data_IF_537285666397
#
_entry.id   IF_537285666397
#
_cell.length_a   1.000
_cell.length_b   1.000
_cell.length_c   1.000
_cell.angle_alpha   90.00
_cell.angle_beta   90.00
_cell.angle_gamma   90.00
#
_symmetry.space_group_name_H-M   'P 1'
#
loop_
_entity.id
_entity.type
_entity.pdbx_description
1 polymer ?
#
# COMPACT_ATOMS: atom_id res chain seq x y z
N UNK A 1 14.02 20.70 19.70
CA UNK A 1 13.27 19.65 18.99
C UNK A 1 11.67 19.38 19.09
N UNK A 2 10.68 19.04 18.88
CA UNK A 2 9.46 18.61 19.57
C UNK A 2 10.29 17.11 19.40
N UNK A 3 10.15 16.34 20.33
CA UNK A 3 10.00 14.85 20.46
C UNK A 3 8.76 14.65 19.63
N UNK A 4 8.76 14.16 18.17
CA UNK A 4 7.87 14.07 17.70
C UNK A 4 7.37 12.29 17.89
N UNK A 5 6.36 11.86 18.55
CA UNK A 5 6.49 10.39 18.96
C UNK A 5 6.61 9.58 17.89
N UNK A 6 6.25 9.69 16.71
CA UNK A 6 6.94 9.18 15.33
C UNK A 6 8.27 8.69 15.70
N UNK A 7 8.67 9.64 15.35
CA UNK A 7 11.21 9.74 15.48
C UNK A 7 11.16 8.99 16.85
N UNK A 8 10.69 9.29 18.17
CA UNK A 8 10.84 8.25 18.87
C UNK A 8 10.92 6.75 18.78
N UNK A 9 9.29 6.37 18.69
CA UNK A 9 9.68 5.34 17.44
C UNK A 9 10.04 4.45 16.80
N UNK A 10 10.22 5.59 15.73
CA UNK A 10 11.14 4.88 14.43
C UNK A 10 12.71 4.35 15.35
N UNK A 11 13.34 5.65 16.18
CA UNK A 11 14.57 5.45 16.80
C UNK A 11 14.77 3.93 17.50
N UNK A 12 13.46 4.13 18.40
CA UNK A 12 13.10 2.81 18.98
C UNK A 12 12.92 1.23 18.80
N UNK A 13 12.67 1.54 17.57
CA UNK A 13 11.90 0.22 16.66
C UNK A 13 12.88 -0.26 15.41
N UNK A 14 13.72 0.75 15.26
CA UNK A 14 15.09 0.33 13.98
C UNK A 14 15.87 0.43 14.36
N UNK A 15 16.86 -0.65 13.82
CA UNK A 15 18.50 -0.71 13.71
C UNK A 15 18.97 0.65 13.87
N UNK A 16 20.04 0.81 14.22
CA UNK A 16 20.86 2.12 14.42
C UNK A 16 21.60 1.81 12.92
N UNK A 17 21.39 1.24 12.19
CA UNK A 17 22.40 1.01 10.90
C UNK A 17 21.21 1.46 9.87
N UNK A 18 20.03 1.86 10.26
CA UNK A 18 19.01 2.76 9.16
C UNK A 18 19.01 3.83 9.62
N UNK A 19 19.55 4.11 10.72
CA UNK A 19 19.79 6.00 10.43
C UNK A 19 21.68 6.67 10.03
N UNK A 20 21.00 6.46 8.39
CA UNK A 20 21.89 7.00 7.63
C UNK A 20 21.97 8.63 8.43
N UNK A 21 20.95 9.24 8.06
CA UNK A 21 21.23 10.52 8.29
C UNK A 21 20.36 11.18 8.86
N UNK A 22 20.63 12.39 9.43
CA UNK A 22 20.46 13.23 10.58
C UNK A 22 18.70 12.97 10.75
N UNK A 23 18.25 13.23 11.90
CA UNK A 23 16.50 13.05 12.09
C UNK A 23 16.03 14.34 10.92
N UNK A 24 16.11 15.35 10.81
CA UNK A 24 15.54 16.56 10.68
C UNK A 24 15.52 15.85 8.97
N UNK A 25 16.73 15.39 8.25
CA UNK A 25 17.11 15.41 6.68
C UNK A 25 15.61 13.71 6.69
N UNK A 26 15.48 13.06 7.51
CA UNK A 26 14.45 12.04 7.59
C UNK A 26 13.25 12.79 7.74
N UNK A 27 12.98 13.47 8.14
CA UNK A 27 11.58 14.28 8.09
C UNK A 27 11.27 14.79 7.36
N UNK A 28 12.56 16.03 6.87
CA UNK A 28 11.88 16.77 5.43
C UNK A 28 11.68 15.96 4.39
N UNK A 29 12.83 14.83 4.09
CA UNK A 29 12.08 13.54 3.28
C UNK A 29 10.64 13.10 3.00
N UNK A 30 10.00 12.28 4.54
CA UNK A 30 8.90 11.77 4.91
C UNK A 30 8.52 12.86 4.40
N UNK A 31 7.97 14.47 4.97
CA UNK A 31 7.54 15.40 4.38
C UNK A 31 7.06 15.59 2.80
N UNK A 32 8.26 15.43 2.29
CA UNK A 32 8.35 15.31 1.01
C UNK A 32 7.73 14.72 -0.18
N UNK A 33 8.00 13.51 0.34
CA UNK A 33 6.77 12.54 0.11
C UNK A 33 5.06 12.36 0.16
N UNK A 34 4.78 12.75 0.84
CA UNK A 34 3.53 12.79 2.02
C UNK A 34 3.01 13.99 0.77
N UNK A 35 3.66 15.23 0.54
CA UNK A 35 3.14 16.25 0.10
C UNK A 35 3.02 15.94 -1.60
N UNK A 36 4.48 15.58 -1.75
CA UNK A 36 3.93 14.63 -3.30
C UNK A 36 3.16 14.25 -3.66
N UNK A 37 3.37 13.04 -2.60
CA UNK A 37 2.03 12.31 -2.85
C UNK A 37 0.59 12.40 -3.03
N UNK A 38 0.25 13.38 -1.96
CA UNK A 38 -0.89 14.48 -2.08
C UNK A 38 -1.20 15.22 -3.28
N UNK A 39 -0.24 16.06 -3.94
CA UNK A 39 -0.02 16.67 -4.88
C UNK A 39 -0.66 15.80 -6.07
N UNK A 40 -0.18 14.76 -6.09
CA UNK A 40 0.05 13.89 -7.28
C UNK A 40 -1.34 13.03 -7.34
N UNK A 41 -1.79 12.74 -6.02
CA UNK A 41 -3.14 12.00 -6.43
C UNK A 41 -4.49 13.12 -6.47
N UNK A 42 -4.28 15.03 -6.36
CA UNK A 42 -5.03 15.99 -6.85
C UNK A 42 -4.85 15.60 -8.31
N UNK A 43 -4.11 15.49 -8.56
CA UNK A 43 -3.93 15.43 -10.22
C UNK A 43 -3.89 14.26 -10.81
N UNK A 44 -4.78 13.23 -10.27
CA UNK A 44 -4.67 12.28 -10.93
C UNK A 44 -5.04 12.46 -12.13
N UNK A 45 -6.13 13.25 -12.51
CA UNK A 45 -6.46 12.65 -14.27
C UNK A 45 -5.55 13.37 -14.97
N UNK A 46 -4.63 13.76 -14.90
CA UNK A 46 -3.04 14.07 -15.59
C UNK A 46 -2.46 12.87 -16.16
N UNK A 47 -2.18 11.97 -14.83
CA UNK A 47 -1.60 11.04 -14.53
C UNK A 47 -1.23 10.01 -15.84
N UNK A 48 -2.64 9.98 -16.80
CA UNK A 48 -2.20 9.49 -17.89
C UNK A 48 -1.69 10.84 -19.21
N UNK A 49 -1.25 12.06 -18.86
CA UNK A 49 -0.80 12.38 -20.03
C UNK A 49 0.77 12.00 -20.17
N UNK A 50 1.32 12.68 -21.21
CA UNK A 50 2.87 11.90 -21.77
C UNK A 50 4.10 12.88 -20.28
N UNK A 51 3.25 13.71 -20.10
CA UNK A 51 4.57 14.79 -18.94
C UNK A 51 4.54 13.72 -17.74
N UNK A 52 3.04 13.52 -17.15
CA UNK A 52 3.72 12.17 -16.06
C UNK A 52 3.49 10.95 -16.09
N UNK A 53 3.42 10.38 -17.20
CA UNK A 53 4.13 8.65 -17.80
C UNK A 53 5.61 9.01 -17.73
N UNK A 54 6.31 10.16 -18.24
CA UNK A 54 8.02 10.51 -18.21
C UNK A 54 8.25 9.94 -16.80
N UNK A 55 7.25 10.85 -15.61
CA UNK A 55 8.26 11.18 -14.45
C UNK A 55 7.94 9.52 -13.59
N UNK A 56 7.00 8.71 -13.79
CA UNK A 56 6.35 7.43 -13.61
C UNK A 56 6.92 6.16 -14.25
N UNK A 57 8.27 5.73 -13.80
CA UNK A 57 8.88 4.58 -14.10
C UNK A 57 8.02 3.10 -13.41
N UNK A 58 8.70 2.02 -14.11
CA UNK A 58 7.63 0.41 -13.83
C UNK A 58 9.03 -0.56 -13.69
N UNK A 59 9.20 -0.74 -12.85
CA UNK A 59 9.77 -2.14 -13.40
C UNK A 59 9.46 -3.56 -12.50
N UNK A 60 9.68 -4.11 -13.05
CA UNK A 60 9.08 -5.66 -12.77
C UNK A 60 7.87 -5.90 -13.94
N UNK A 61 7.05 -6.52 -13.62
CA UNK A 61 5.54 -6.87 -14.69
C UNK A 61 4.30 -6.00 -14.02
N UNK A 62 3.93 -5.36 -14.28
CA UNK A 62 2.51 -4.90 -13.72
C UNK A 62 1.45 -5.75 -14.35
N UNK A 63 0.49 -5.61 -13.47
CA UNK A 63 -1.04 -6.46 -13.58
C UNK A 63 -1.45 -6.88 -14.61
N UNK A 64 -1.28 -5.63 -15.76
CA UNK A 64 -1.78 -5.75 -16.71
C UNK A 64 -1.00 -6.60 -17.76
N UNK A 65 0.35 -6.99 -17.65
CA UNK A 65 1.82 -7.70 -18.62
C UNK A 65 1.65 -8.88 -17.81
N UNK A 66 0.69 -9.28 -16.65
CA UNK A 66 1.11 -11.02 -16.40
C UNK A 66 0.45 -12.01 -17.28
N UNK A 67 0.81 -12.47 -17.41
CA UNK A 67 0.23 -14.00 -18.74
C UNK A 67 -1.17 -14.14 -18.03
N UNK A 68 -1.68 -14.47 -16.99
CA UNK A 68 -2.90 -14.73 -16.02
C UNK A 68 -3.54 -13.38 -16.09
N UNK A 69 -3.33 -12.43 -16.45
CA UNK A 69 -4.38 -11.18 -16.88
C UNK A 69 -4.91 -11.38 -17.18
N UNK A 70 -6.67 -10.68 -16.91
CA UNK A 70 -7.89 -11.54 -17.37
C UNK A 70 -8.70 -13.29 -17.02
N UNK A 71 -7.59 -13.61 -16.48
CA UNK A 71 -8.11 -15.62 -16.35
C UNK A 71 -8.16 -15.39 -14.83
N UNK A 72 -7.40 -14.41 -13.87
CA UNK A 72 -7.45 -14.22 -12.28
C UNK A 72 -7.65 -13.45 -12.32
N UNK A 73 -8.39 -12.53 -11.31
CA UNK A 73 -8.04 -11.50 -9.95
C UNK A 73 -6.69 -11.34 -9.52
N UNK A 74 -6.63 -10.11 -9.43
CA UNK A 74 -5.37 -9.31 -8.77
C UNK A 74 -5.34 -8.92 -7.85
N UNK A 75 -4.78 -9.33 -6.72
CA UNK A 75 -4.21 -8.53 -5.18
C UNK A 75 -2.88 -7.87 -5.57
N UNK A 76 -3.16 -6.77 -5.44
CA UNK A 76 -1.83 -5.58 -5.77
C UNK A 76 -1.45 -5.66 -4.37
N UNK A 77 -0.85 -6.30 -3.65
CA UNK A 77 0.13 -5.98 -2.19
C UNK A 77 0.95 -4.73 -2.00
N UNK A 78 1.04 -3.86 -0.87
CA UNK A 78 1.69 -3.24 -0.26
C UNK A 78 2.31 -3.34 1.40
N UNK A 79 3.35 -2.50 1.10
CA UNK A 79 3.16 -1.91 2.98
C UNK A 79 2.93 -0.28 3.21
N UNK A 80 2.58 0.45 3.65
CA UNK A 80 2.27 1.27 3.95
C UNK A 80 3.20 2.26 4.46
N UNK A 81 4.48 2.51 3.27
CA UNK A 81 5.29 3.06 2.73
C UNK A 81 5.43 3.84 1.58
N UNK A 82 6.42 4.75 1.33
CA UNK A 82 6.92 5.45 0.15
C UNK A 82 5.58 6.43 -0.41
N UNK A 83 5.20 6.28 -1.60
CA UNK A 83 4.43 6.60 -1.91
C UNK A 83 3.35 6.45 -2.94
N UNK A 84 2.95 4.90 -1.64
CA UNK A 84 1.67 3.75 -1.92
C UNK A 84 0.36 4.36 -2.48
N UNK A 85 0.49 5.45 -1.40
CA UNK A 85 -1.23 6.15 -2.18
C UNK A 85 -1.64 6.17 -3.53
N UNK A 86 -0.21 6.81 -4.28
CA UNK A 86 -0.55 6.69 -5.38
C UNK A 86 -1.10 5.51 -6.67
N UNK A 87 -0.63 4.29 -6.11
CA UNK A 87 -0.83 3.05 -6.69
C UNK A 87 -1.96 2.83 -7.61
N UNK A 88 -2.91 2.89 -6.48
CA UNK A 88 -4.64 3.01 -6.74
C UNK A 88 -4.55 3.69 -8.53
N UNK A 89 -4.02 5.21 -7.95
CA UNK A 89 -4.78 6.07 -9.09
C UNK A 89 -3.89 5.71 -10.56
N UNK A 90 -2.82 5.44 -10.36
CA UNK A 90 -1.64 4.44 -11.35
C UNK A 90 -1.92 3.97 -12.06
N UNK A 91 -2.61 2.70 -10.96
CA UNK A 91 -3.14 1.11 -11.85
C UNK A 91 -4.33 2.08 -12.50
N UNK A 92 -5.09 2.74 -12.05
CA UNK A 92 -6.42 2.88 -12.95
C UNK A 92 -5.93 3.93 -14.32
N UNK A 93 -5.36 5.08 -13.82
CA UNK A 93 -4.79 5.50 -15.40
C UNK A 93 -4.13 4.79 -16.44
N UNK A 94 -3.87 3.55 -16.26
CA UNK A 94 -3.77 2.65 -17.20
C UNK A 94 -4.72 1.82 -17.63
N UNK A 95 -5.93 1.96 -17.30
CA UNK A 95 -7.26 1.26 -17.36
C UNK A 95 -7.36 0.01 -16.86
N UNK A 96 -6.76 0.19 -15.84
CA UNK A 96 -6.70 -1.24 -15.06
C UNK A 96 -8.03 -1.04 -13.99
N UNK A 97 -9.24 -1.58 -13.81
CA UNK A 97 -10.18 -1.54 -13.23
C UNK A 97 -9.79 -1.96 -11.67
N UNK A 98 -9.70 -1.19 -10.80
CA UNK A 98 -8.56 -1.10 -9.75
C UNK A 98 -10.21 -0.81 -8.25
N UNK A 99 -9.77 -1.31 -7.26
CA UNK A 99 -10.55 -1.21 -5.76
C UNK A 99 -9.07 -1.20 -5.03
N UNK A 100 -9.83 -0.43 -3.59
CA UNK A 100 -8.80 -0.38 -2.59
C UNK A 100 -9.82 -0.56 -1.54
N UNK A 101 -9.33 -1.91 -0.24
CA UNK A 101 -10.07 -2.19 0.89
C UNK A 101 -9.30 -1.09 1.97
N UNK A 102 -9.92 -0.89 2.35
CA UNK A 102 -9.34 0.49 3.62
C UNK A 102 -10.02 1.01 4.79
N UNK A 103 -10.11 1.03 6.03
CA UNK A 103 -10.24 0.98 7.19
C UNK A 103 -11.08 2.50 7.21
N UNK A 104 -11.20 3.65 6.74
CA UNK A 104 -11.12 4.91 6.43
C UNK A 104 -10.60 6.03 5.74
N UNK A 105 -10.60 6.96 5.13
CA UNK A 105 -10.53 7.89 4.23
C UNK A 105 -9.38 8.82 5.68
N UNK A 106 -8.62 9.34 5.41
CA UNK A 106 -7.99 10.24 5.41
C UNK A 106 -8.78 11.66 5.31
N UNK A 107 -9.31 12.64 6.85
CA UNK A 107 -10.01 13.95 6.48
C UNK A 107 -9.60 14.21 4.97
N UNK A 108 -8.46 15.15 4.81
CA UNK A 108 -8.10 15.59 3.62
C UNK A 108 -8.44 15.29 2.21
N UNK A 109 -8.87 13.76 2.34
CA UNK A 109 -9.16 13.20 0.65
C UNK A 109 -10.73 13.14 0.86
N UNK A 110 -11.53 13.52 2.41
CA UNK A 110 -12.83 12.93 2.03
C UNK A 110 -13.21 14.70 2.14
N UNK A 111 -12.43 15.94 2.26
CA UNK A 111 -12.67 17.59 1.78
C UNK A 111 -12.46 17.73 0.19
N UNK A 112 -11.69 16.66 -1.05
CA UNK A 112 -11.30 16.69 -2.07
C UNK A 112 -12.60 15.76 -2.92
N UNK A 113 -13.34 15.18 -2.31
CA UNK A 113 -14.60 14.51 -3.46
C UNK A 113 -14.67 13.36 -3.20
N UNK A 114 -13.72 12.43 -2.82
CA UNK A 114 -14.16 10.88 -2.43
C UNK A 114 -15.70 10.59 -1.51
N UNK A 115 -16.10 11.62 -0.79
CA UNK A 115 -17.13 11.76 0.24
C UNK A 115 -18.38 11.53 -0.71
N UNK A 116 -18.35 12.37 -2.18
CA UNK A 116 -19.78 12.94 -2.92
C UNK A 116 -20.48 11.68 -3.42
N UNK A 117 -20.28 10.27 -3.12
CA UNK A 117 -21.02 9.24 -3.99
C UNK A 117 -21.70 8.67 -2.95
N UNK A 118 -21.82 9.17 -1.56
CA UNK A 118 -22.91 8.56 -0.63
C UNK A 118 -23.81 9.49 -0.46
N UNK A 119 -23.77 10.58 -0.68
CA UNK A 119 -24.59 11.85 -0.70
C UNK A 119 -25.33 12.23 -2.36
N UNK A 120 -24.94 11.66 -3.36
CA UNK A 120 -25.95 11.70 -4.32
C UNK A 120 -25.24 13.31 -4.94
N UNK A 121 -24.04 14.00 -4.65
CA UNK A 121 -23.91 15.35 -4.80
C UNK A 121 -22.69 15.39 -6.18
N UNK A 122 -23.09 15.37 -7.23
CA UNK A 122 -22.32 15.10 -8.95
C UNK A 122 -21.48 16.04 -9.01
N UNK A 123 -21.55 17.05 -8.19
CA UNK A 123 -20.19 18.47 -8.67
C UNK A 123 -18.85 18.39 -8.45
N UNK A 124 -18.66 17.16 -7.62
CA UNK A 124 -16.86 16.90 -7.32
C UNK A 124 -16.80 15.30 -7.63
N UNK A 125 -17.49 14.34 -8.54
CA UNK A 125 -17.32 13.51 -8.53
C UNK A 125 -15.88 13.52 -9.87
N UNK A 126 -14.99 13.43 -9.27
CA UNK A 126 -14.06 13.23 -10.03
C UNK A 126 -13.99 11.72 -10.95
N UNK A 127 -14.24 11.84 -12.22
CA UNK A 127 -14.42 10.64 -12.90
C UNK A 127 -13.57 10.03 -12.69
N UNK A 128 -13.71 8.81 -12.19
CA UNK A 128 -12.76 7.73 -12.65
C UNK A 128 -12.02 7.21 -11.55
N UNK A 129 -11.99 8.09 -10.02
CA UNK A 129 -11.77 7.09 -9.03
C UNK A 129 -11.75 6.09 -8.70
N UNK A 130 -10.41 5.40 -8.42
CA UNK A 130 -10.67 3.94 -7.57
C UNK A 130 -11.77 3.34 -6.77
N UNK A 131 -12.37 2.52 -7.02
CA UNK A 131 -13.04 2.04 -6.18
C UNK A 131 -12.61 1.81 -4.79
N UNK A 132 -13.68 2.83 -3.49
CA UNK A 132 -12.67 2.43 -2.16
C UNK A 132 -13.88 1.84 -1.49
N UNK A 133 -13.48 0.76 -1.30
CA UNK A 133 -14.94 -0.12 0.05
C UNK A 133 -14.01 -0.04 1.56
N UNK A 134 -15.24 0.80 2.14
CA UNK A 134 -15.21 1.15 3.87
C UNK A 134 -16.77 0.86 4.75
N UNK A 135 -16.35 0.50 6.05
CA UNK A 135 -17.24 0.21 6.86
C UNK A 135 -17.73 -1.65 6.85
N UNK A 136 -19.09 -1.34 7.36
CA UNK A 136 -19.25 -3.19 7.67
C UNK A 136 -19.44 -4.37 6.71
N UNK A 137 -19.66 -3.40 5.39
CA UNK A 137 -19.97 -4.56 4.23
C UNK A 137 -18.50 -4.49 3.12
N UNK A 138 -17.82 -3.52 3.60
CA UNK A 138 -16.49 -3.48 2.57
C UNK A 138 -15.68 -4.72 2.22
N UNK A 139 -15.57 -5.58 3.17
CA UNK A 139 -15.46 -7.12 2.84
C UNK A 139 -16.10 -7.86 1.50
N UNK A 140 -17.22 -7.87 2.01
CA UNK A 140 -18.67 -8.99 1.07
C UNK A 140 -18.40 -7.92 -0.48
N UNK A 141 -18.29 -6.36 -0.57
CA UNK A 141 -18.13 -5.23 -1.86
C UNK A 141 -17.10 -5.55 -2.78
N UNK A 142 -15.52 -6.07 -1.97
CA UNK A 142 -14.12 -6.16 -2.31
C UNK A 142 -14.30 -7.82 -3.00
N UNK A 143 -15.17 -9.01 -2.23
CA UNK A 143 -15.42 -9.93 -2.71
C UNK A 143 -15.82 -9.89 -4.36
N UNK A 144 -16.97 -9.18 -4.50
CA UNK A 144 -17.98 -9.09 -5.55
C UNK A 144 -16.95 -8.14 -6.85
N UNK A 145 -16.12 -7.20 -5.89
CA UNK A 145 -15.66 -6.60 -7.34
C UNK A 145 -14.48 -7.43 -8.08
N UNK A 146 -13.64 -8.69 -7.16
CA UNK A 146 -12.36 -9.56 -7.49
C UNK A 146 -12.83 -9.96 -8.47
N UNK A 147 -12.49 -9.91 -10.11
CA UNK A 147 -13.22 -10.91 -11.31
C UNK A 147 -12.06 -10.79 -11.71
N UNK A 148 -11.65 -11.25 -12.38
CA UNK A 148 -10.49 -11.74 -13.84
C UNK A 148 -10.18 -10.28 -14.32
N UNK A 149 -9.43 -9.70 -14.56
CA UNK A 149 -8.95 -8.87 -15.05
C UNK A 149 -9.10 -7.35 -14.59
N UNK A 150 -9.36 -7.65 -13.05
CA UNK A 150 -9.51 -6.81 -11.91
C UNK A 150 -8.44 -6.48 -11.04
N UNK A 151 -8.16 -5.52 -9.98
CA UNK A 151 -6.81 -5.42 -9.34
C UNK A 151 -7.89 -4.59 -8.20
N UNK A 152 -7.54 -5.20 -7.11
CA UNK A 152 -7.56 -4.61 -5.69
C UNK A 152 -6.61 -4.48 -4.88
N UNK A 153 -6.48 -3.39 -4.64
CA UNK A 153 -5.26 -3.24 -3.83
C UNK A 153 -5.64 -3.07 -1.80
N UNK A 154 -4.16 -4.14 -1.10
CA UNK A 154 -4.44 -4.46 -0.18
C UNK A 154 -2.83 -3.89 0.79
N UNK A 155 -3.04 -3.26 1.59
CA UNK A 155 -2.12 -3.04 2.70
C UNK A 155 -1.95 -4.55 3.50
N UNK A 156 -0.40 -5.21 3.66
CA UNK A 156 -0.20 -6.19 4.55
C UNK A 156 0.06 -5.69 5.66
N UNK A 157 0.67 -4.45 6.10
CA UNK A 157 0.69 -4.09 7.78
C UNK A 157 -0.80 -3.36 8.02
N UNK A 158 -1.97 -3.21 7.09
CA UNK A 158 -3.50 -3.01 7.48
C UNK A 158 -4.20 -3.34 8.31
N UNK A 159 -4.58 -2.63 9.71
CA UNK A 159 -5.94 -2.96 10.38
C UNK A 159 -7.10 -3.65 10.37
N UNK A 160 -7.00 -3.99 8.31
CA UNK A 160 -8.03 -4.29 7.89
C UNK A 160 -9.20 -5.46 8.77
N UNK A 161 -8.41 -6.77 8.47
CA UNK A 161 -8.79 -8.00 9.40
C UNK A 161 -7.43 -8.93 9.35
N UNK A 162 -7.39 -10.04 10.14
CA UNK A 162 -6.59 -11.10 10.21
C UNK A 162 -5.57 -11.52 11.31
N UNK A 163 -5.14 -12.65 11.53
CA UNK A 163 -4.30 -13.26 12.80
C UNK A 163 -2.73 -12.18 12.38
N UNK A 164 -2.40 -12.00 13.44
CA UNK A 164 -1.24 -11.23 13.14
C UNK A 164 -0.02 -12.36 12.95
N UNK A 165 0.78 -12.37 12.18
CA UNK A 165 1.52 -13.08 12.15
C UNK A 165 3.28 -13.02 11.98
N UNK A 166 3.96 -13.03 12.84
CA UNK A 166 5.44 -12.62 12.64
C UNK A 166 6.33 -13.95 11.32
N UNK A 167 7.08 -12.38 10.94
CA UNK A 167 7.53 -12.78 9.28
C UNK A 167 9.01 -12.40 9.64
N UNK A 168 10.10 -13.05 9.67
CA UNK A 168 11.76 -12.68 9.89
C UNK A 168 11.81 -12.28 8.39
N UNK A 169 12.57 -10.99 8.98
CA UNK A 169 13.52 -10.75 7.03
C UNK A 169 14.72 -9.85 7.63
N UNK A 170 15.81 -9.85 6.85
CA UNK A 170 16.80 -9.29 7.48
C UNK A 170 17.39 -8.83 8.97
N UNK A 171 17.05 -9.88 9.99
CA UNK A 171 17.15 -9.86 11.41
C UNK A 171 16.72 -8.73 12.12
N UNK A 172 14.95 -8.55 11.48
CA UNK A 172 13.92 -7.84 11.88
C UNK A 172 12.71 -8.52 11.67
N UNK A 173 11.87 -8.82 12.23
CA UNK A 173 10.14 -9.32 12.56
C UNK A 173 9.28 -8.31 12.65
N UNK A 174 8.92 -8.77 10.80
CA UNK A 174 7.58 -8.02 10.84
C UNK A 174 6.46 -8.68 11.44
N UNK A 175 4.97 -7.99 11.76
CA UNK A 175 3.95 -8.81 12.33
C UNK A 175 2.88 -8.56 11.52
N UNK A 176 2.52 -9.46 10.39
CA UNK A 176 1.57 -9.24 9.51
C UNK A 176 0.65 -9.78 9.61
N UNK A 177 -0.64 -9.32 8.74
CA UNK A 177 -1.82 -9.91 8.83
C UNK A 177 -1.83 -10.76 7.37
N UNK A 178 -2.71 -12.12 8.15
CA UNK A 178 -2.61 -12.96 7.14
C UNK A 178 -4.14 -12.87 6.24
N UNK A 179 -4.79 -11.64 6.37
CA UNK A 179 -6.09 -10.98 5.44
C UNK A 179 -5.72 -11.45 3.90
N UNK A 180 -4.97 -10.71 3.60
CA UNK A 180 -4.16 -10.75 1.95
C UNK A 180 -4.29 -11.96 1.53
N UNK A 181 -3.37 -13.12 2.29
CA UNK A 181 -3.57 -14.34 1.48
C UNK A 181 -5.02 -15.45 1.74
N UNK A 182 -5.51 -14.81 3.19
CA UNK A 182 -7.00 -15.40 3.24
C UNK A 182 -7.80 -15.27 2.38
N UNK A 183 -7.59 -13.90 1.99
CA UNK A 183 -8.53 -13.29 0.89
C UNK A 183 -8.37 -13.59 -0.86
N UNK A 184 -6.88 -13.87 -1.07
CA UNK A 184 -6.57 -14.72 -2.17
C UNK A 184 -6.89 -16.29 -2.42
N UNK A 185 -6.65 -16.95 -1.31
CA UNK A 185 -7.03 -18.06 -1.33
C UNK A 185 -8.67 -18.41 -1.42
N UNK A 186 -9.60 -17.69 -1.25
CA UNK A 186 -11.02 -17.63 -1.19
C UNK A 186 -11.29 -17.19 -2.54
N UNK A 187 -11.06 -16.24 -3.28
CA UNK A 187 -10.73 -15.65 -4.37
C UNK A 187 -10.57 -16.42 -6.05
N UNK A 188 -9.23 -17.54 -5.68
CA UNK A 188 -8.29 -17.83 -6.18
C UNK A 188 -7.70 -16.47 -6.88
N UNK A 189 -7.33 -15.62 -6.39
CA UNK A 189 -6.52 -14.12 -7.19
C UNK A 189 -4.55 -14.76 -6.84
N UNK A 190 -4.15 -13.93 -7.60
CA UNK A 190 -2.98 -13.73 -7.91
C UNK A 190 -2.71 -12.28 -6.59
N UNK A 191 -1.45 -13.03 -6.02
CA UNK A 191 -0.63 -11.69 -5.36
C UNK A 191 0.21 -11.19 -5.75
N UNK A 192 0.57 -9.71 -6.19
CA UNK A 192 1.68 -9.03 -6.44
C UNK A 192 2.06 -8.20 -5.41
N UNK A 193 3.11 -8.30 -5.21
CA UNK A 193 3.91 -7.50 -4.09
C UNK A 193 4.11 -6.07 -5.07
N UNK A 194 4.29 -5.00 -4.25
CA UNK A 194 4.75 -4.01 -4.88
C UNK A 194 4.69 -2.40 -3.93
N UNK A 195 6.17 -2.05 -3.94
CA UNK A 195 6.67 -0.65 -3.53
C UNK A 195 6.66 0.37 -4.69
N UNK A 196 6.06 1.45 -3.70
CA UNK A 196 6.44 2.86 -4.98
C UNK A 196 7.13 3.55 -4.10
N UNK A 197 8.14 3.87 -4.78
CA UNK A 197 9.50 4.72 -4.44
C UNK A 197 9.38 6.08 -4.90
N UNK A 198 10.03 6.82 -4.25
CA UNK A 198 10.10 8.51 -4.66
C UNK A 198 12.08 8.57 -5.00
N UNK A 199 11.90 8.64 -6.77
CA UNK A 199 13.52 8.70 -7.34
C UNK A 199 13.31 10.33 -7.51
N UNK A 200 13.06 10.94 -6.75
CA UNK A 200 13.48 12.28 -7.24
C UNK A 200 12.12 13.23 -6.97
N UNK A 201 12.14 15.06 -7.48
CA UNK A 201 10.66 15.73 -7.19
C UNK A 201 9.77 14.91 -7.94
N UNK A 202 8.20 14.65 -7.52
CA UNK A 202 7.26 14.33 -8.43
C UNK A 202 7.86 13.25 -9.51
N UNK A 203 8.85 12.13 -8.99
CA UNK A 203 8.86 10.99 -9.86
C UNK A 203 9.28 9.96 -9.10
N UNK A 204 8.40 9.19 -9.74
CA UNK A 204 8.12 7.78 -8.91
C UNK A 204 8.65 6.59 -9.37
N UNK A 205 9.01 5.39 -8.70
CA UNK A 205 8.92 4.29 -9.09
C UNK A 205 7.79 3.38 -8.83
N UNK A 206 7.25 2.47 -9.49
CA UNK A 206 6.33 1.24 -8.98
C UNK A 206 7.48 0.13 -9.58
N UNK A 207 7.53 -0.54 -8.26
CA UNK A 207 8.32 -1.60 -8.14
C UNK A 207 7.29 -2.57 -8.16
N UNK A 208 7.34 -3.95 -9.03
CA UNK A 208 6.56 -4.91 -8.88
C UNK A 208 7.81 -5.86 -8.46
N UNK A 209 7.28 -6.86 -7.59
CA UNK A 209 7.81 -8.10 -7.07
C UNK A 209 7.31 -9.27 -7.89
N UNK A 210 7.89 -10.34 -7.82
CA UNK A 210 7.29 -11.62 -8.09
C UNK A 210 6.07 -11.86 -7.83
N UNK A 211 5.54 -12.85 -8.59
CA UNK A 211 3.58 -13.13 -7.83
C UNK A 211 3.96 -14.05 -6.73
N UNK A 212 3.24 -13.80 -5.68
CA UNK A 212 2.96 -15.32 -4.65
C UNK A 212 3.03 -16.20 -5.42
N UNK A 213 4.37 -17.16 -5.37
CA UNK A 213 4.03 -18.57 -5.96
C UNK A 213 2.37 -19.67 -5.52
N UNK A 214 1.65 -20.15 -6.66
CA UNK A 214 0.53 -20.76 -6.34
C UNK A 214 0.15 -21.69 -5.45
N UNK A 215 2.02 -22.70 -5.31
CA UNK A 215 2.07 -23.50 -4.44
C UNK A 215 2.31 -23.23 -2.84
N UNK A 216 2.32 -21.90 -2.65
CA UNK A 216 2.28 -21.05 -1.63
C UNK A 216 0.93 -20.87 -0.90
N UNK A 217 0.42 -19.82 -2.39
CA UNK A 217 -1.31 -19.72 -1.64
C UNK A 217 -1.99 -20.98 -1.35
N UNK A 218 -1.95 -22.12 -2.02
CA UNK A 218 -2.68 -23.35 -1.86
C UNK A 218 -2.63 -24.03 -0.82
N UNK A 219 -1.19 -23.55 -0.41
CA UNK A 219 -0.83 -24.79 1.13
C UNK A 219 -1.88 -23.61 2.22
N UNK A 220 -1.68 -24.63 3.42
CA UNK A 220 -2.37 -24.39 4.88
C UNK A 220 -1.36 -23.29 5.08
N UNK A 221 -0.54 -23.42 5.08
CA UNK A 221 0.50 -22.55 5.38
C UNK A 221 0.87 -21.29 4.97
N UNK A 222 0.13 -20.50 5.68
CA UNK A 222 -0.44 -18.48 5.48
C UNK A 222 1.17 -17.73 5.73
N UNK A 223 1.76 -18.57 7.00
CA UNK A 223 3.12 -18.51 7.31
C UNK A 223 4.44 -17.87 6.59
N UNK A 224 4.11 -18.96 5.79
CA UNK A 224 5.71 -19.38 4.56
C UNK A 224 4.93 -18.10 3.74
N UNK A 225 4.00 -18.19 3.04
CA UNK A 225 3.20 -17.28 2.15
C UNK A 225 3.15 -15.77 2.36
N UNK A 226 3.48 -15.04 3.95
CA UNK A 226 3.20 -14.11 4.17
C UNK A 226 4.95 -13.91 4.54
N UNK A 227 5.72 -14.86 4.87
CA UNK A 227 7.18 -14.62 4.70
C UNK A 227 7.77 -14.37 3.23
N UNK A 228 6.91 -15.06 2.53
CA UNK A 228 7.54 -14.68 1.20
C UNK A 228 7.08 -13.26 0.63
N UNK A 229 6.13 -12.45 1.02
CA UNK A 229 5.24 -11.95 0.11
C UNK A 229 6.08 -10.32 1.39
N UNK A 230 6.93 -10.47 2.71
CA UNK A 230 7.74 -9.72 3.81
C UNK A 230 8.82 -9.22 2.77
N UNK A 231 9.50 -10.20 2.89
CA UNK A 231 10.85 -10.20 1.67
C UNK A 231 10.72 -10.07 0.38
N UNK A 232 9.64 -9.92 -0.35
CA UNK A 232 9.63 -9.25 -1.89
C UNK A 232 9.95 -7.41 -1.40
N UNK A 233 8.84 -7.36 -0.46
CA UNK A 233 8.80 -5.83 -0.03
C UNK A 233 9.36 -5.05 1.04
N UNK A 234 10.40 -6.17 1.92
CA UNK A 234 11.21 -5.47 2.54
C UNK A 234 12.47 -4.94 2.23
N UNK A 235 13.02 -5.65 1.27
CA UNK A 235 14.56 -5.42 0.59
C UNK A 235 14.21 -3.79 0.22
N UNK A 236 12.98 -3.14 -0.21
CA UNK A 236 13.03 -1.78 -0.77
C UNK A 236 12.60 -0.82 -0.06
N UNK A 237 12.22 -1.16 1.55
CA UNK A 237 11.97 -0.47 2.91
C UNK A 237 13.57 -0.66 3.03
N UNK A 238 14.33 -1.38 3.38
CA UNK A 238 16.06 -0.70 3.49
C UNK A 238 16.50 -0.03 3.17
N UNK A 239 15.88 0.08 1.67
CA UNK A 239 16.75 1.37 0.61
C UNK A 239 16.56 2.48 1.28
N UNK A 240 14.65 2.77 1.97
CA UNK A 240 14.36 4.06 2.10
C UNK A 240 13.42 3.56 3.30
N UNK A 241 14.28 3.60 4.60
CA UNK A 241 13.22 3.45 5.82
C UNK A 241 12.04 4.58 6.02
N UNK A 242 13.03 5.94 5.99
CA UNK A 242 12.16 7.06 5.63
C UNK A 242 10.69 7.43 5.20
N UNK A 243 10.84 6.39 4.32
CA UNK A 243 9.38 6.21 3.25
C UNK A 243 8.25 5.44 4.37
N UNK A 244 8.72 4.69 5.43
CA UNK A 244 7.41 3.69 6.64
C UNK A 244 6.68 5.15 7.12
N UNK A 245 5.64 4.67 7.15
CA UNK A 245 4.47 5.43 7.76
C UNK A 245 4.28 4.51 9.20
N UNK A 246 3.40 4.94 9.83
CA UNK A 246 2.68 4.48 11.43
C UNK A 246 2.18 2.95 11.09
N UNK A 247 1.94 2.94 10.44
CA UNK A 247 0.97 1.09 9.85
C UNK A 247 2.41 0.38 10.29
N UNK A 248 3.72 0.62 9.36
CA UNK A 248 4.69 -0.25 9.35
C UNK A 248 5.82 -0.20 10.76
N UNK A 249 6.02 0.88 11.38
CA UNK A 249 5.85 1.09 12.81
C UNK A 249 5.39 -0.07 13.66
N UNK A 250 4.26 0.18 13.47
CA UNK A 250 3.05 -0.82 14.27
C UNK A 250 3.04 -2.24 13.77
N UNK A 251 3.63 -2.55 12.91
CA UNK A 251 3.87 -4.11 12.12
C UNK A 251 5.49 -4.51 12.40
N UNK A 252 5.98 -3.47 13.00
CA UNK A 252 7.64 -3.75 13.24
C UNK A 252 7.30 -4.28 15.02
N UNK A 253 6.48 -3.32 15.90
CA UNK A 253 6.69 -3.30 17.20
C UNK A 253 4.77 -3.38 17.56
N UNK A 254 4.38 -4.20 17.16
CA UNK A 254 2.97 -4.15 17.84
C UNK A 254 2.64 -4.20 19.38
N UNK A 255 3.68 -4.62 20.03
CA UNK A 255 3.23 -4.80 21.64
C UNK A 255 3.29 -3.46 22.03
N UNK A 256 3.66 -2.09 21.64
CA UNK A 256 4.55 -0.92 21.81
C UNK A 256 3.22 0.33 21.29
N UNK A 257 1.83 -0.47 20.93
CA UNK A 257 1.13 0.32 20.42
C UNK A 257 0.03 0.33 21.17
N UNK A 258 -0.36 1.88 21.46
CA UNK A 258 -1.69 2.17 22.34
C UNK A 258 -2.81 1.44 21.50
N UNK A 259 -3.76 1.01 21.65
CA UNK A 259 -4.64 0.77 20.80
C UNK A 259 -5.89 1.97 20.99
N UNK A 260 -5.26 3.04 22.07
CA UNK A 260 -6.13 4.35 22.03
C UNK A 260 -5.17 5.39 21.30
N UNK A 261 -3.82 5.12 20.83
CA UNK A 261 -3.82 6.67 20.21
C UNK A 261 -4.54 6.78 18.89
N UNK A 262 -5.91 7.31 18.79
CA UNK A 262 -6.45 7.90 17.59
C UNK A 262 -5.42 8.58 16.98
N UNK A 263 -5.16 8.54 15.81
CA UNK A 263 -4.77 9.74 14.48
C UNK A 263 -5.44 10.81 14.61
N UNK A 264 -5.38 12.12 15.04
CA UNK A 264 -5.98 13.15 14.69
C UNK A 264 -6.71 13.52 13.19
#
# INVERSE_FOLDING_TARGET
>A
MPDYPYFKRLRETLPATFWRKAPLAHYLHMFRVWNETLVTILLYDRLSSPAWKARMTVSGTPPDQLPEWGQRPVIVTFLHAGAFGILRYWLRSRGIPTASLIRGLPRILLTFGETSRQDGDARYALRDVPHTFIGPNSMRQALGFLRPGRALTLALDGNVSGKLIPCQVNGTILHLKDGVVRFAQKTNAMVLPVSVLRRGPFRFEFRFGLPLPDRLLQSNDTRTALQYLARELWNELEQDPVAMNWSVLEALAPEKVDPRSNWP
#
